data_IF_399617065810
#
_entry.id   IF_399617065810
#
_cell.length_a   1.000
_cell.length_b   1.000
_cell.length_c   1.000
_cell.angle_alpha   90.00
_cell.angle_beta   90.00
_cell.angle_gamma   90.00
#
_symmetry.space_group_name_H-M   'P 1'
#
loop_
_entity.id
_entity.type
_entity.pdbx_description
1 polymer ?
#
# COMPACT_ATOMS: atom_id res chain seq x y z
N UNK A 1 24.54 32.11 31.86
CA UNK A 1 24.97 30.55 30.94
C UNK A 1 24.79 29.53 31.19
N UNK A 2 25.68 28.98 32.22
CA UNK A 2 26.03 27.70 32.94
C UNK A 2 24.45 26.87 33.54
N UNK A 3 22.95 27.83 33.68
CA UNK A 3 21.80 27.16 34.03
C UNK A 3 20.94 27.02 32.72
N UNK A 4 21.46 28.23 31.78
CA UNK A 4 20.61 28.02 30.71
C UNK A 4 20.97 26.85 29.29
N UNK A 5 22.03 26.21 29.72
CA UNK A 5 22.54 24.93 29.52
C UNK A 5 22.14 23.98 30.06
N UNK A 6 22.25 23.76 31.29
CA UNK A 6 21.65 22.93 31.67
C UNK A 6 20.24 22.69 32.14
N UNK A 7 19.68 23.37 31.46
CA UNK A 7 17.82 23.48 30.87
C UNK A 7 17.96 22.58 29.67
N UNK A 8 18.92 23.52 28.73
CA UNK A 8 18.66 23.17 27.70
C UNK A 8 19.08 21.10 27.50
N UNK A 9 20.17 20.86 28.05
CA UNK A 9 20.42 19.79 28.58
C UNK A 9 19.46 18.65 29.04
N UNK A 10 18.79 18.92 29.93
CA UNK A 10 17.36 18.74 30.53
C UNK A 10 16.76 18.23 29.51
N UNK A 11 16.10 19.14 28.52
CA UNK A 11 15.34 19.38 27.85
C UNK A 11 15.73 18.41 26.62
N UNK A 12 16.66 17.98 26.50
CA UNK A 12 17.35 17.43 24.99
C UNK A 12 17.39 15.81 25.49
N UNK A 13 17.35 15.46 27.31
CA UNK A 13 17.87 14.02 27.45
C UNK A 13 16.31 13.73 27.48
N UNK A 14 15.44 14.77 27.80
CA UNK A 14 13.65 14.56 28.06
C UNK A 14 13.31 13.76 27.05
N UNK A 15 13.42 14.51 25.57
CA UNK A 15 12.87 14.75 24.75
C UNK A 15 13.78 13.05 24.09
N UNK A 16 15.18 13.12 24.06
CA UNK A 16 15.42 11.89 23.47
C UNK A 16 15.26 10.72 24.47
N UNK A 17 14.91 10.50 25.48
CA UNK A 17 13.90 9.83 26.39
C UNK A 17 12.28 9.32 25.62
N UNK A 18 12.47 10.46 25.27
CA UNK A 18 10.29 10.30 24.88
C UNK A 18 10.79 9.70 23.40
N UNK A 19 11.50 10.14 22.88
CA UNK A 19 11.94 9.45 21.06
C UNK A 19 12.07 8.28 21.59
N UNK A 20 13.10 7.68 22.72
CA UNK A 20 13.52 6.27 22.94
C UNK A 20 12.44 5.03 22.80
N UNK A 21 11.17 6.04 23.81
CA UNK A 21 10.09 5.02 23.93
C UNK A 21 9.12 4.92 22.72
N UNK A 22 8.93 6.00 22.42
CA UNK A 22 7.56 5.55 21.04
C UNK A 22 8.47 5.24 20.25
N UNK A 23 9.97 5.12 20.11
CA UNK A 23 10.53 4.32 18.91
C UNK A 23 10.11 2.55 19.11
N UNK A 24 10.66 2.29 20.65
CA UNK A 24 10.35 1.27 20.93
C UNK A 24 8.72 0.68 20.93
N UNK A 25 7.82 1.76 20.96
CA UNK A 25 6.66 1.51 21.21
C UNK A 25 5.91 0.77 19.83
N UNK A 26 6.24 1.71 18.87
CA UNK A 26 6.43 1.39 17.25
C UNK A 26 6.77 -0.25 16.98
N UNK A 27 8.07 -0.35 17.39
CA UNK A 27 8.14 -2.12 16.97
C UNK A 27 7.79 -2.64 17.58
N UNK A 28 7.13 -2.40 18.81
CA UNK A 28 6.39 -2.99 19.47
C UNK A 28 4.73 -3.70 18.62
N UNK A 29 4.65 -2.63 18.58
CA UNK A 29 3.18 -2.48 17.41
C UNK A 29 3.33 -3.24 16.55
N UNK A 30 4.19 -2.68 15.47
CA UNK A 30 4.13 -3.23 14.17
C UNK A 30 4.17 -5.34 14.22
N UNK A 31 5.14 -5.51 15.55
CA UNK A 31 5.37 -6.71 15.79
C UNK A 31 4.02 -7.41 16.20
N UNK A 32 3.07 -6.95 17.11
CA UNK A 32 1.88 -7.08 17.55
C UNK A 32 1.11 -7.58 16.43
N UNK A 33 0.92 -6.50 15.13
CA UNK A 33 0.13 -6.22 14.01
C UNK A 33 0.59 -7.89 13.50
N UNK A 34 1.95 -8.32 13.05
CA UNK A 34 2.56 -8.89 12.36
C UNK A 34 1.65 -10.78 12.96
N UNK A 35 1.61 -10.68 14.15
CA UNK A 35 0.97 -11.67 15.44
C UNK A 35 -0.42 -12.12 14.60
N UNK A 36 -1.06 -10.47 15.32
CA UNK A 36 -2.58 -10.57 14.74
C UNK A 36 -3.15 -11.25 13.22
N UNK A 37 -2.26 -10.77 11.91
CA UNK A 37 -2.76 -10.52 11.21
C UNK A 37 -2.12 -12.48 10.96
N UNK A 38 -1.03 -13.01 11.41
CA UNK A 38 -0.84 -14.82 11.72
C UNK A 38 -1.57 -15.48 11.99
N UNK A 39 -2.70 -14.87 13.30
CA UNK A 39 -3.94 -15.02 13.75
C UNK A 39 -4.95 -15.36 12.86
N UNK A 40 -5.02 -14.07 12.27
CA UNK A 40 -6.03 -13.80 10.73
C UNK A 40 -5.70 -14.63 9.90
N UNK A 41 -4.71 -15.89 9.48
CA UNK A 41 -4.07 -16.66 8.59
C UNK A 41 -3.72 -16.52 7.82
N UNK A 42 -3.01 -15.18 7.71
CA UNK A 42 -1.99 -14.74 6.39
C UNK A 42 -0.75 -15.30 7.52
N UNK A 43 0.15 -15.13 5.99
CA UNK A 43 1.91 -15.66 6.13
C UNK A 43 2.64 -14.51 6.00
N UNK A 44 3.38 -14.15 7.14
CA UNK A 44 4.06 -13.07 7.50
C UNK A 44 5.21 -13.08 7.48
N UNK A 45 6.25 -12.83 6.87
CA UNK A 45 7.69 -13.08 7.16
C UNK A 45 8.54 -11.84 6.84
N UNK A 46 9.29 -11.82 7.36
CA UNK A 46 10.53 -10.17 7.07
C UNK A 46 12.17 -10.75 8.06
N UNK A 47 13.14 -10.25 7.24
CA UNK A 47 14.61 -10.44 7.43
C UNK A 47 14.53 -9.40 8.91
N UNK A 48 14.28 -7.84 8.92
CA UNK A 48 14.62 -7.10 10.01
C UNK A 48 13.58 -6.04 10.29
N UNK A 49 13.24 -5.67 11.36
CA UNK A 49 12.50 -4.30 11.38
C UNK A 49 13.34 -3.51 12.90
N UNK A 50 13.00 -2.28 11.92
CA UNK A 50 13.85 -1.25 12.54
C UNK A 50 13.14 -0.15 12.44
N UNK A 51 13.38 1.18 13.50
CA UNK A 51 13.17 2.43 13.55
C UNK A 51 14.24 3.31 13.42
N UNK A 52 14.23 4.46 12.60
CA UNK A 52 14.96 5.69 12.77
C UNK A 52 14.30 6.97 12.74
N UNK A 53 14.85 8.30 12.41
CA UNK A 53 14.28 9.27 12.70
C UNK A 53 14.23 10.15 13.86
N UNK A 54 15.42 9.72 14.86
CA UNK A 54 15.67 10.26 16.14
C UNK A 54 15.80 12.42 15.17
N UNK A 55 15.17 13.17 16.14
CA UNK A 55 14.32 12.92 17.42
C UNK A 55 12.66 12.97 17.15
N UNK A 56 12.56 13.42 16.02
CA UNK A 56 11.10 13.91 15.59
C UNK A 56 10.13 12.94 14.55
N UNK A 57 11.04 11.82 13.68
CA UNK A 57 10.59 11.17 13.09
C UNK A 57 10.25 9.75 13.79
N UNK A 58 9.75 8.71 13.15
CA UNK A 58 9.17 7.57 13.39
C UNK A 58 9.40 6.75 11.67
N UNK A 59 10.39 6.32 11.43
CA UNK A 59 10.84 5.75 10.28
C UNK A 59 11.07 4.32 10.16
N UNK A 60 9.71 3.87 10.22
CA UNK A 60 9.75 2.44 10.54
C UNK A 60 9.83 1.44 8.95
N UNK A 61 11.19 0.72 8.95
CA UNK A 61 11.42 0.07 7.58
C UNK A 61 11.37 -1.58 8.19
N UNK A 62 10.24 -2.36 7.33
CA UNK A 62 10.27 -3.73 7.19
C UNK A 62 11.49 -4.06 6.16
N UNK A 63 12.66 -4.94 6.26
CA UNK A 63 13.29 -5.30 5.60
C UNK A 63 12.86 -6.48 4.97
N UNK A 64 13.13 -7.03 3.63
CA UNK A 64 12.87 -8.01 2.78
C UNK A 64 11.17 -8.75 2.89
N UNK A 65 10.04 -7.94 3.18
CA UNK A 65 9.12 -8.41 3.59
C UNK A 65 8.34 -9.10 2.45
N UNK A 66 7.80 -10.42 3.42
CA UNK A 66 7.20 -11.28 2.46
C UNK A 66 5.48 -11.44 3.15
N UNK A 67 4.43 -11.44 2.37
CA UNK A 67 3.05 -11.37 2.88
C UNK A 67 2.38 -12.43 2.26
N UNK A 68 2.07 -13.37 2.37
CA UNK A 68 0.59 -14.13 1.72
C UNK A 68 -0.40 -13.99 2.67
N UNK A 69 -1.54 -13.70 1.72
CA UNK A 69 -3.20 -13.52 2.18
C UNK A 69 -3.44 -15.14 1.90
N UNK A 70 -4.65 -15.15 2.91
CA UNK A 70 -5.37 -16.34 3.47
C UNK A 70 -5.99 -17.45 2.07
N UNK A 71 -5.86 -16.09 1.24
CA UNK A 71 -6.17 -16.94 -0.21
C UNK A 71 -4.95 -17.15 -1.36
N UNK A 72 -4.02 -16.91 -1.02
CA UNK A 72 -3.09 -17.51 -1.44
C UNK A 72 -1.97 -16.64 -2.30
N UNK A 73 -2.51 -15.32 -2.25
CA UNK A 73 -1.59 -14.23 -2.96
C UNK A 73 -0.85 -13.52 -2.57
N UNK A 74 1.05 -13.61 -2.95
CA UNK A 74 1.72 -13.52 -2.05
C UNK A 74 2.34 -11.88 -2.72
N UNK A 75 2.93 -10.98 -1.60
CA UNK A 75 3.84 -9.81 -1.90
C UNK A 75 4.68 -10.10 -1.30
N UNK A 76 5.86 -9.75 -2.11
CA UNK A 76 7.20 -9.14 -1.40
C UNK A 76 7.87 -7.92 -1.96
N UNK A 77 8.75 -7.78 -1.40
CA UNK A 77 9.72 -6.45 -1.45
C UNK A 77 10.77 -6.09 -0.89
N UNK A 78 12.02 -5.82 -1.75
CA UNK A 78 13.26 -5.42 -1.20
C UNK A 78 13.02 -4.77 0.40
N UNK A 79 11.97 -3.94 0.58
CA UNK A 79 11.84 -3.26 1.79
C UNK A 79 9.84 -2.53 1.69
N UNK A 80 9.75 -2.03 3.04
CA UNK A 80 8.41 -1.07 2.59
C UNK A 80 9.22 -0.39 4.30
N UNK A 81 8.58 1.24 3.91
CA UNK A 81 8.84 1.88 4.86
C UNK A 81 7.16 2.48 5.35
N UNK A 82 7.33 2.65 6.59
CA UNK A 82 6.31 3.66 7.09
C UNK A 82 6.82 4.58 7.74
N UNK A 83 6.61 5.96 7.39
CA UNK A 83 7.39 7.41 7.65
C UNK A 83 6.39 8.07 8.35
N UNK A 84 6.53 8.10 9.84
CA UNK A 84 5.44 9.21 10.22
C UNK A 84 6.34 10.40 11.42
N UNK A 85 5.53 11.02 12.04
CA UNK A 85 6.08 12.01 13.21
C UNK A 85 5.81 11.23 14.50
N UNK A 86 6.69 12.01 15.17
CA UNK A 86 6.29 11.45 16.70
C UNK A 86 5.47 12.20 17.30
N UNK A 87 4.95 13.38 16.46
CA UNK A 87 3.45 14.20 17.42
C UNK A 87 2.78 14.23 16.17
N UNK A 88 2.42 13.56 15.14
CA UNK A 88 1.55 13.52 14.03
C UNK A 88 1.05 11.76 13.82
N UNK A 89 0.12 11.75 14.92
CA UNK A 89 0.44 10.05 14.40
C UNK A 89 -1.07 9.76 13.94
N UNK A 90 -1.85 10.70 13.36
CA UNK A 90 -3.34 10.46 12.06
C UNK A 90 -2.23 10.97 10.57
N UNK A 91 -0.98 10.77 10.22
CA UNK A 91 -0.61 11.41 8.92
C UNK A 91 0.78 10.26 9.12
N UNK A 92 0.28 9.35 7.82
CA UNK A 92 1.77 8.60 7.46
C UNK A 92 1.97 8.36 6.21
N UNK A 93 3.45 8.11 5.77
CA UNK A 93 3.76 7.76 4.72
C UNK A 93 4.27 6.72 4.07
N UNK A 94 3.76 5.43 3.39
CA UNK A 94 4.16 4.28 3.10
C UNK A 94 5.26 4.39 2.07
N UNK A 95 5.99 4.28 1.88
CA UNK A 95 7.34 4.37 0.86
C UNK A 95 7.22 2.89 0.65
N UNK A 96 7.36 2.61 -0.70
CA UNK A 96 7.91 0.91 -1.60
C UNK A 96 9.18 1.20 -2.29
N UNK A 97 9.64 0.32 -2.06
CA UNK A 97 11.22 -0.58 -3.27
C UNK A 97 10.28 0.06 -4.30
N UNK A 98 11.32 0.29 -5.35
CA UNK A 98 11.18 0.57 -6.26
C UNK A 98 10.76 -0.77 -7.82
N UNK A 99 11.05 -2.16 -7.00
CA UNK A 99 11.04 -3.37 -7.59
C UNK A 99 10.22 -4.55 -6.20
N UNK A 100 8.86 -5.11 -6.69
CA UNK A 100 8.28 -5.72 -5.90
C UNK A 100 7.91 -7.16 -6.78
N UNK A 101 7.43 -8.12 -6.46
CA UNK A 101 6.88 -9.28 -6.56
C UNK A 101 5.63 -9.36 -6.12
N UNK A 102 4.63 -9.74 -7.10
CA UNK A 102 3.36 -10.20 -6.46
C UNK A 102 3.04 -11.48 -7.33
N UNK A 103 2.87 -12.51 -6.69
CA UNK A 103 2.24 -13.95 -6.81
C UNK A 103 0.53 -14.09 -6.75
N UNK A 104 -0.03 -14.03 -7.97
CA UNK A 104 -1.64 -14.13 -8.44
C UNK A 104 -1.86 -15.64 -8.79
N UNK A 105 -2.57 -16.38 -8.09
CA UNK A 105 -3.34 -17.42 -8.52
C UNK A 105 -1.84 -18.49 -9.61
N UNK A 106 -0.75 -18.18 -8.80
CA UNK A 106 1.10 -18.98 -9.11
C UNK A 106 1.73 -18.27 -10.25
N UNK A 107 1.17 -17.23 -10.81
CA UNK A 107 1.54 -16.28 -11.66
C UNK A 107 2.61 -15.15 -11.10
N UNK A 108 3.65 -15.39 -11.32
CA UNK A 108 4.55 -13.92 -11.02
C UNK A 108 4.27 -13.02 -11.23
N UNK A 109 4.31 -11.78 -11.00
CA UNK A 109 4.01 -10.52 -11.98
C UNK A 109 5.07 -9.89 -11.06
N UNK A 110 6.17 -9.53 -12.16
CA UNK A 110 6.80 -8.36 -11.41
C UNK A 110 6.44 -6.97 -11.54
N UNK A 111 6.47 -6.50 -10.51
CA UNK A 111 6.50 -4.98 -10.32
C UNK A 111 7.13 -3.87 -10.20
N UNK A 112 7.51 -2.97 -10.89
CA UNK A 112 8.86 -2.17 -10.65
C UNK A 112 8.26 -0.68 -11.44
N UNK A 113 8.75 0.57 -10.20
CA UNK A 113 7.81 2.03 -10.07
C UNK A 113 8.72 2.81 -10.32
N UNK A 114 8.20 4.19 -9.98
CA UNK A 114 9.04 5.31 -9.79
C UNK A 114 8.21 6.43 -8.85
N UNK A 115 8.70 5.52 -7.81
CA UNK A 115 8.43 6.32 -6.63
C UNK A 115 6.94 6.07 -5.64
N UNK A 116 6.71 4.70 -6.05
CA UNK A 116 5.30 4.49 -5.25
C UNK A 116 5.41 4.88 -3.94
N UNK A 117 4.55 5.76 -3.52
CA UNK A 117 4.03 6.01 -1.91
C UNK A 117 2.66 6.41 -1.69
N UNK A 118 2.29 5.97 -0.70
CA UNK A 118 0.66 6.02 -0.47
C UNK A 118 0.93 6.70 1.18
N UNK A 119 -0.13 8.30 0.78
CA UNK A 119 -0.83 8.68 2.16
C UNK A 119 -1.96 8.59 2.60
N UNK A 120 -1.74 8.56 4.08
CA UNK A 120 -2.53 8.11 5.02
C UNK A 120 -3.11 9.82 5.76
N UNK A 121 -4.19 10.08 5.44
CA UNK A 121 -4.20 11.29 6.62
C UNK A 121 -5.73 10.87 7.13
N UNK A 122 -6.46 11.30 7.93
CA UNK A 122 -7.83 11.24 8.65
C UNK A 122 -8.72 10.14 7.84
N UNK A 123 -8.03 8.92 8.20
CA UNK A 123 -8.76 7.55 7.20
C UNK A 123 -8.91 7.48 5.69
N UNK A 124 -7.96 8.88 4.91
CA UNK A 124 -8.42 8.83 3.61
C UNK A 124 -7.07 8.41 3.24
N UNK A 125 -6.97 7.35 2.34
CA UNK A 125 -5.33 6.74 1.55
C UNK A 125 -5.84 7.18 0.19
N UNK A 126 -4.28 7.67 -0.55
CA UNK A 126 -3.88 8.43 -1.67
C UNK A 126 -2.67 7.32 -2.10
N UNK A 127 -2.49 6.75 -2.97
CA UNK A 127 -1.30 5.90 -3.46
C UNK A 127 -0.94 6.77 -4.81
N UNK A 128 0.00 7.16 -5.06
CA UNK A 128 0.81 7.60 -6.59
C UNK A 128 2.49 7.07 -6.83
N UNK A 129 2.27 6.64 -7.88
CA UNK A 129 3.29 6.50 -8.78
C UNK A 129 3.84 7.49 -9.98
N UNK A 130 4.95 7.87 -10.31
CA UNK A 130 4.98 8.80 -12.21
C UNK A 130 4.47 7.69 -13.05
N UNK A 131 5.70 6.01 -13.01
CA UNK A 131 5.42 5.39 -13.47
C UNK A 131 5.22 3.95 -12.53
N UNK A 132 4.09 2.96 -13.46
CA UNK A 132 4.27 1.48 -12.62
C UNK A 132 4.56 0.73 -14.17
N UNK A 133 5.13 -0.24 -14.24
CA UNK A 133 5.55 -2.00 -14.93
C UNK A 133 4.90 -2.70 -14.02
N UNK A 134 3.65 -3.36 -14.72
CA UNK A 134 3.85 -4.76 -14.18
C UNK A 134 3.84 -6.10 -15.99
N UNK A 135 4.97 -6.69 -15.10
CA UNK A 135 5.09 -7.78 -15.55
C UNK A 135 5.13 -9.00 -15.43
N UNK A 136 4.68 -9.89 -16.41
CA UNK A 136 4.77 -11.49 -15.69
C UNK A 136 4.75 -11.90 -17.08
N UNK A 137 5.01 -13.92 -17.03
CA UNK A 137 4.59 -14.61 -18.37
C UNK A 137 3.42 -14.94 -18.90
N UNK A 138 3.50 -13.98 -19.85
CA UNK A 138 2.31 -14.07 -21.01
C UNK A 138 1.65 -12.49 -21.15
N UNK A 139 1.99 -11.65 -20.50
CA UNK A 139 1.62 -9.93 -20.51
C UNK A 139 2.26 -9.19 -19.33
N UNK A 140 2.10 -7.35 -20.33
CA UNK A 140 2.81 -6.52 -20.09
C UNK A 140 1.64 -5.50 -19.63
N UNK A 141 1.79 -4.49 -18.29
CA UNK A 141 1.05 -3.35 -18.22
C UNK A 141 2.01 -2.45 -17.90
N UNK A 142 1.91 -1.23 -18.45
CA UNK A 142 2.76 -0.08 -18.01
C UNK A 142 1.81 1.06 -18.08
N UNK A 143 1.63 2.21 -17.15
CA UNK A 143 1.08 3.28 -16.76
C UNK A 143 1.67 4.12 -15.93
N UNK A 144 1.67 5.55 -16.45
CA UNK A 144 2.36 6.69 -15.41
C UNK A 144 1.78 7.73 -16.18
N UNK A 145 1.41 9.28 -15.65
CA UNK A 145 1.35 8.93 -13.98
C UNK A 145 0.22 7.88 -13.30
N UNK A 146 0.38 7.86 -12.53
CA UNK A 146 -0.58 6.97 -11.62
C UNK A 146 -1.21 7.62 -9.83
N UNK A 147 -2.69 7.30 -10.33
CA UNK A 147 -3.18 8.14 -8.85
C UNK A 147 -4.12 6.70 -8.23
N UNK A 148 -4.09 6.47 -6.98
CA UNK A 148 -5.09 5.65 -6.47
C UNK A 148 -5.42 6.46 -5.31
N UNK A 149 -7.24 6.22 -4.93
CA UNK A 149 -7.53 7.11 -4.01
C UNK A 149 -8.27 5.78 -2.89
N UNK A 150 -8.20 6.28 -1.72
CA UNK A 150 -9.64 5.14 -0.92
C UNK A 150 -10.29 5.94 -0.20
N UNK A 151 -11.54 6.32 0.25
CA UNK A 151 -12.00 7.79 1.13
C UNK A 151 -13.53 6.88 1.83
N UNK A 152 -13.54 7.86 3.05
CA UNK A 152 -15.20 6.72 3.82
C UNK A 152 -16.04 7.74 2.90
N UNK A 153 -17.09 7.03 2.56
CA UNK A 153 -18.00 7.77 2.23
C UNK A 153 -19.40 7.62 3.18
N UNK A 154 -19.57 7.95 4.30
CA UNK A 154 -19.62 8.03 4.89
C UNK A 154 -20.66 7.44 5.74
N UNK A 155 -20.84 6.14 5.26
CA UNK A 155 -21.53 4.55 5.89
C UNK A 155 -20.43 3.93 6.35
N UNK A 156 -20.35 3.03 7.69
CA UNK A 156 -19.08 2.70 8.63
C UNK A 156 -19.01 1.56 7.72
N UNK A 157 -17.78 1.22 7.54
CA UNK A 157 -17.20 -0.07 6.77
C UNK A 157 -17.29 0.93 5.35
N UNK A 158 -17.78 1.19 4.58
CA UNK A 158 -17.68 2.05 3.39
C UNK A 158 -17.00 2.82 2.87
N UNK A 159 -16.53 2.32 1.35
CA UNK A 159 -15.26 3.44 1.26
C UNK A 159 -15.24 3.24 -0.29
N UNK A 160 -15.08 4.67 -1.08
CA UNK A 160 -14.88 4.81 -2.40
C UNK A 160 -13.18 4.93 -2.89
N UNK A 161 -13.17 4.04 -3.68
CA UNK A 161 -11.93 4.01 -4.66
C UNK A 161 -11.94 4.60 -5.76
N UNK A 162 -11.12 5.20 -6.42
CA UNK A 162 -10.63 5.53 -7.22
C UNK A 162 -8.74 5.08 -7.97
N UNK A 163 -9.07 4.96 -8.41
CA UNK A 163 -7.81 4.52 -10.16
C UNK A 163 -8.15 5.23 -10.71
N UNK A 164 -6.76 6.06 -11.21
CA UNK A 164 -6.54 6.71 -12.58
C UNK A 164 -5.01 6.19 -13.06
N UNK A 165 -4.92 5.64 -14.51
CA UNK A 165 -3.31 5.41 -14.85
C UNK A 165 -3.44 6.00 -15.96
N UNK A 166 -3.21 7.27 -16.66
CA UNK A 166 -2.52 7.79 -17.30
C UNK A 166 -1.21 7.12 -18.57
N UNK A 167 -1.65 7.05 -19.72
CA UNK A 167 -0.85 6.71 -20.34
C UNK A 167 -1.03 5.39 -20.59
N UNK A 168 -1.80 4.45 -20.39
CA UNK A 168 -1.59 3.24 -19.95
C UNK A 168 -1.37 2.38 -21.28
N UNK A 169 -1.00 0.97 -21.47
CA UNK A 169 -0.18 0.48 -22.48
C UNK A 169 -0.47 -0.96 -21.62
N UNK A 170 -0.89 -2.09 -23.17
CA UNK A 170 -1.24 -3.60 -22.51
C UNK A 170 -0.08 -3.90 -23.63
N UNK A 171 0.78 -5.16 -23.24
CA UNK A 171 1.50 -5.18 -24.46
C UNK A 171 2.08 -4.09 -25.77
N UNK A 172 2.15 -3.08 -25.27
CA UNK A 172 2.57 -1.74 -25.95
C UNK A 172 1.46 -1.49 -26.87
N UNK A 173 0.17 -2.11 -26.90
CA UNK A 173 -0.67 -1.41 -27.19
C UNK A 173 -1.69 -0.48 -26.30
N UNK A 174 -1.64 0.87 -27.00
CA UNK A 174 -2.42 2.22 -25.94
C UNK A 174 -3.28 1.88 -25.54
N UNK A 175 -3.69 2.15 -24.26
CA UNK A 175 -5.16 2.14 -23.68
C UNK A 175 -5.48 3.41 -23.18
N UNK A 176 -4.72 4.46 -23.25
CA UNK A 176 -4.80 6.13 -23.12
C UNK A 176 -5.10 5.99 -21.48
N UNK A 177 -6.03 7.14 -21.02
CA UNK A 177 -6.20 6.84 -19.36
C UNK A 177 -7.17 5.92 -19.07
N UNK A 178 -6.70 4.85 -17.87
CA UNK A 178 -7.86 4.41 -17.73
C UNK A 178 -7.89 4.54 -16.33
N UNK A 179 -9.35 4.68 -16.10
CA UNK A 179 -9.74 5.14 -14.93
C UNK A 179 -10.94 4.01 -13.91
N UNK A 180 -11.11 3.97 -12.90
CA UNK A 180 -11.71 2.80 -11.84
C UNK A 180 -12.34 3.46 -11.11
N UNK A 181 -13.53 3.53 -10.77
CA UNK A 181 -14.15 3.77 -9.49
C UNK A 181 -14.73 2.14 -9.10
N UNK A 182 -14.98 2.33 -7.82
CA UNK A 182 -15.71 1.19 -6.77
C UNK A 182 -16.20 1.73 -5.94
N UNK A 183 -16.71 0.78 -5.09
CA UNK A 183 -16.68 0.66 -3.77
C UNK A 183 -16.31 -0.41 -3.26
N UNK A 184 -15.71 -0.31 -1.88
CA UNK A 184 -15.16 -1.27 -0.91
C UNK A 184 -16.42 -1.21 0.33
N UNK A 185 -16.46 -2.92 0.74
CA UNK A 185 -16.99 -2.84 1.88
C UNK A 185 -16.32 -3.71 2.54
N UNK A 186 -15.72 -3.07 3.66
CA UNK A 186 -15.25 -4.23 4.95
C UNK A 186 -16.49 -4.27 6.03
N UNK A 187 -15.80 -5.25 7.09
CA UNK A 187 -16.94 -5.58 8.05
C UNK A 187 -16.68 -4.96 9.12
N UNK A 188 -15.79 -3.60 9.42
CA UNK A 188 -15.55 -2.99 10.37
C UNK A 188 -14.89 -1.81 9.54
N UNK A 189 -15.06 -0.37 9.86
CA UNK A 189 -13.91 0.60 9.67
C UNK A 189 -12.58 0.71 9.41
N UNK A 190 -12.12 1.13 8.78
CA UNK A 190 -10.35 0.83 8.59
C UNK A 190 -10.06 1.65 10.38
N UNK A 191 -9.08 0.56 11.36
CA UNK A 191 -8.51 0.80 12.37
C UNK A 191 -7.56 0.40 12.05
N UNK A 192 -6.57 1.13 13.06
CA UNK A 192 -4.95 0.44 13.29
C UNK A 192 -4.78 -0.61 13.73
N UNK A 193 -5.86 -0.72 14.85
CA UNK A 193 -5.56 -2.02 15.90
C UNK A 193 -6.30 -3.54 15.22
N UNK A 194 -7.00 -3.14 14.05
CA UNK A 194 -7.62 -4.56 13.91
C UNK A 194 -7.21 -5.06 12.27
N UNK A 195 -6.96 -6.00 11.92
CA UNK A 195 -6.80 -5.69 10.20
C UNK A 195 -8.39 -5.68 9.82
N UNK A 196 -8.30 -5.16 8.37
CA UNK A 196 -9.46 -4.99 7.80
C UNK A 196 -9.94 -6.54 7.29
N UNK A 197 -11.30 -6.48 7.30
CA UNK A 197 -12.06 -7.49 6.50
C UNK A 197 -12.58 -7.60 4.76
N UNK A 198 -12.19 -7.67 3.92
CA UNK A 198 -12.87 -7.07 2.71
C UNK A 198 -14.01 -8.00 2.94
N UNK A 199 -15.41 -7.35 2.71
CA UNK A 199 -16.79 -8.20 2.33
C UNK A 199 -16.58 -8.66 0.99
N UNK A 200 -16.00 -7.17 0.05
CA UNK A 200 -16.66 -7.16 -1.50
C UNK A 200 -15.97 -5.97 -1.85
N UNK A 201 -15.54 -6.06 -3.24
CA UNK A 201 -15.37 -4.65 -4.33
C UNK A 201 -16.68 -4.50 -5.05
N UNK A 202 -16.94 -3.46 -5.35
CA UNK A 202 -18.18 -3.34 -6.06
C UNK A 202 -17.34 -2.24 -7.34
N UNK A 203 -16.75 -2.74 -8.89
CA UNK A 203 -16.54 -1.47 -9.63
C UNK A 203 -18.41 -0.82 -10.52
N UNK A 204 -18.17 0.25 -9.91
CA UNK A 204 -19.25 1.02 -10.56
C UNK A 204 -18.97 1.89 -11.74
N UNK A 205 -17.62 2.03 -11.91
CA UNK A 205 -17.40 2.47 -13.53
C UNK A 205 -15.66 2.24 -13.77
N UNK A 206 -15.67 1.40 -14.97
CA UNK A 206 -14.30 1.47 -15.72
C UNK A 206 -14.55 2.14 -16.90
N UNK A 207 -13.44 3.05 -17.02
CA UNK A 207 -13.56 3.40 -18.77
C UNK A 207 -12.02 3.48 -19.16
N UNK A 208 -11.73 2.92 -20.21
CA UNK A 208 -11.00 2.49 -21.93
C UNK A 208 -10.85 3.05 -22.90
N UNK A 209 -10.70 4.26 -22.93
CA UNK A 209 -10.64 4.82 -24.28
C UNK A 209 -10.46 4.69 -25.74
N UNK A 210 -9.52 3.76 -25.39
CA UNK A 210 -8.67 2.79 -26.77
C UNK A 210 -8.46 1.31 -26.24
N UNK A 211 -8.57 0.57 -27.64
CA UNK A 211 -8.36 -0.86 -27.41
C UNK A 211 -8.62 -1.61 -25.94
N UNK A 212 -10.10 -1.56 -25.31
CA UNK A 212 -10.60 -2.29 -24.47
C UNK A 212 -10.15 -3.79 -24.33
N UNK A 213 -10.42 -4.18 -25.69
CA UNK A 213 -9.89 -5.43 -25.83
C UNK A 213 -8.89 -6.21 -25.91
N UNK A 214 -7.66 -5.14 -25.87
CA UNK A 214 -6.44 -5.91 -25.78
C UNK A 214 -6.18 -6.03 -23.85
N UNK A 215 -6.78 -4.92 -23.48
CA UNK A 215 -6.52 -5.07 -21.72
C UNK A 215 -7.52 -6.14 -21.45
N UNK A 216 -8.02 -6.98 -21.33
CA UNK A 216 -8.96 -7.69 -21.13
C UNK A 216 -8.07 -8.95 -21.74
N UNK A 217 -7.78 -9.28 -23.45
CA UNK A 217 -6.77 -10.86 -23.47
C UNK A 217 -5.65 -10.48 -22.59
N UNK A 218 -5.25 -8.96 -22.19
CA UNK A 218 -3.24 -9.25 -21.37
C UNK A 218 -3.92 -9.53 -20.03
N UNK A 219 -4.97 -9.37 -19.58
CA UNK A 219 -5.42 -9.68 -18.15
C UNK A 219 -5.81 -11.45 -18.27
N UNK A 220 -6.64 -11.60 -19.07
CA UNK A 220 -6.73 -12.75 -19.06
C UNK A 220 -5.68 -14.18 -19.45
N UNK A 221 -4.35 -13.71 -19.61
CA UNK A 221 -3.26 -14.36 -19.19
C UNK A 221 -2.42 -14.41 -17.79
N UNK A 222 -2.98 -13.08 -17.08
CA UNK A 222 -2.60 -13.16 -16.00
C UNK A 222 -3.47 -13.64 -14.98
N UNK A 223 -4.84 -13.80 -15.06
CA UNK A 223 -6.03 -15.03 -14.10
C UNK A 223 -7.07 -14.21 -14.79
N UNK A 224 -7.80 -16.04 -15.36
CA UNK A 224 -8.67 -15.70 -15.77
C UNK A 224 -10.34 -15.28 -15.25
N UNK A 225 -10.22 -15.63 -13.63
CA UNK A 225 -10.75 -14.57 -12.56
C UNK A 225 -10.61 -13.39 -13.08
N UNK A 226 -9.83 -12.41 -13.19
CA UNK A 226 -9.82 -11.28 -12.94
C UNK A 226 -9.95 -10.73 -14.26
N UNK A 227 -10.08 -11.20 -15.43
CA UNK A 227 -10.53 -11.21 -17.10
C UNK A 227 -12.19 -11.36 -16.65
N UNK A 228 -12.84 -12.08 -16.31
CA UNK A 228 -13.80 -12.40 -16.14
C UNK A 228 -14.96 -11.01 -14.91
N UNK A 229 -13.97 -10.93 -14.25
CA UNK A 229 -14.44 -9.89 -13.08
C UNK A 229 -14.62 -8.58 -14.45
N UNK A 230 -13.55 -7.97 -15.07
CA UNK A 230 -13.42 -7.16 -16.48
C UNK A 230 -14.48 -7.40 -17.38
N UNK A 231 -14.95 -8.37 -17.59
CA UNK A 231 -15.71 -8.03 -18.50
C UNK A 231 -17.40 -8.31 -18.61
N UNK A 232 -17.85 -8.84 -17.13
CA UNK A 232 -18.81 -8.41 -16.71
C UNK A 232 -19.36 -7.11 -16.41
N UNK A 233 -18.78 -6.28 -17.01
CA UNK A 233 -18.85 -4.80 -16.57
C UNK A 233 -18.61 -3.55 -17.84
N UNK A 234 -18.18 -3.92 -19.01
CA UNK A 234 -18.34 -3.36 -19.80
C UNK A 234 -19.70 -3.67 -20.55
#
# INVERSE_FOLDING_TARGET
MKRLIAMILVFAVAWSALWLWTSRATLREARALAGDLRAAGWEIDYADLNVRGFPSRLDLTVDEPRVTTPQGAEWRAPFVQHLQLTYQRDRAIIAFADSQTLVLDGTEVRVSDTGLRASLYEGRFTAEAEDMVFDWEGGRLTAGPILAALRPNGEPGRYDLFLEAQNASADETPLGTVTIEAVARLAAPLDRDEPPRLEGVEVTALTVPRNPEALEETLTTLSADTAEALAQRQ
#
